data_IF_689425621103
#
_entry.id   IF_689425621103
#
_cell.length_a   1.000
_cell.length_b   1.000
_cell.length_c   1.000
_cell.angle_alpha   90.00
_cell.angle_beta   90.00
_cell.angle_gamma   90.00
#
_symmetry.space_group_name_H-M   'P 1'
#
loop_
_entity.id
_entity.type
_entity.pdbx_description
1 polymer ?
#
# COMPACT_ATOMS: atom_id res chain seq x y z
N UNK A 1 18.34 -14.47 -34.38
CA UNK A 1 18.83 -13.02 -33.49
C UNK A 1 18.04 -12.53 -33.97
N UNK A 2 17.43 -11.34 -32.69
CA UNK A 2 16.30 -10.12 -33.42
C UNK A 2 16.89 -9.01 -33.45
N UNK A 3 16.98 -8.19 -34.71
CA UNK A 3 17.40 -6.61 -34.54
C UNK A 3 17.39 -5.83 -33.17
N UNK A 4 18.79 -5.09 -32.83
CA UNK A 4 19.32 -4.44 -31.51
C UNK A 4 18.06 -3.61 -31.33
N UNK A 5 17.10 -3.47 -31.84
CA UNK A 5 16.12 -2.45 -30.91
C UNK A 5 15.03 -3.20 -30.47
N UNK A 6 14.70 -4.11 -31.10
CA UNK A 6 13.89 -5.08 -30.61
C UNK A 6 14.12 -5.96 -29.62
N UNK A 7 15.67 -6.36 -29.56
CA UNK A 7 16.00 -7.08 -27.92
C UNK A 7 15.87 -6.23 -27.35
N UNK A 8 16.58 -4.63 -27.24
CA UNK A 8 16.51 -3.77 -26.65
C UNK A 8 15.33 -3.48 -25.54
N UNK A 9 13.83 -3.50 -26.54
CA UNK A 9 12.63 -3.58 -26.02
C UNK A 9 12.01 -4.50 -25.12
N UNK A 10 12.98 -6.18 -24.90
CA UNK A 10 12.22 -7.33 -24.74
C UNK A 10 12.99 -7.29 -23.60
N UNK A 11 14.02 -6.58 -23.23
CA UNK A 11 15.05 -6.61 -22.00
C UNK A 11 14.36 -5.87 -21.18
N UNK A 12 13.62 -4.58 -21.48
CA UNK A 12 13.39 -3.70 -20.83
C UNK A 12 11.81 -4.25 -20.27
N UNK A 13 11.40 -4.87 -21.26
CA UNK A 13 9.96 -5.66 -20.51
C UNK A 13 10.45 -6.25 -19.72
N UNK A 14 11.00 -7.50 -19.94
CA UNK A 14 11.66 -8.59 -19.05
C UNK A 14 12.09 -7.79 -17.55
N UNK A 15 12.18 -6.75 -17.36
CA UNK A 15 12.59 -6.03 -15.83
C UNK A 15 11.16 -5.80 -14.97
N UNK A 16 10.10 -6.04 -16.06
CA UNK A 16 8.57 -6.04 -14.99
C UNK A 16 8.55 -7.20 -14.34
N UNK A 17 7.98 -7.31 -12.72
CA UNK A 17 7.65 -8.21 -11.84
C UNK A 17 6.54 -9.23 -12.85
N UNK A 18 7.21 -10.73 -12.73
CA UNK A 18 6.54 -11.86 -13.46
C UNK A 18 6.30 -11.87 -14.82
N UNK A 19 7.25 -10.58 -15.16
CA UNK A 19 7.77 -10.82 -17.26
C UNK A 19 8.68 -11.14 -17.49
N UNK A 20 8.71 -12.87 -18.33
CA UNK A 20 10.35 -13.04 -18.40
C UNK A 20 10.33 -13.10 -20.35
N UNK A 21 11.43 -13.42 -20.82
CA UNK A 21 11.82 -12.95 -22.08
C UNK A 21 10.79 -13.43 -23.23
N UNK A 22 9.95 -14.87 -23.16
CA UNK A 22 8.85 -15.00 -23.31
C UNK A 22 7.77 -14.13 -23.95
N UNK A 23 7.42 -13.34 -22.75
CA UNK A 23 6.50 -12.85 -22.28
C UNK A 23 6.49 -11.53 -23.01
N UNK A 24 7.90 -10.85 -22.46
CA UNK A 24 8.20 -10.04 -23.09
C UNK A 24 8.17 -9.05 -24.39
N UNK A 25 8.60 -10.78 -25.20
CA UNK A 25 8.59 -10.87 -26.54
C UNK A 25 7.53 -10.20 -27.72
N UNK A 26 6.08 -11.31 -26.80
CA UNK A 26 4.50 -11.24 -27.28
C UNK A 26 4.40 -9.69 -26.85
N UNK A 27 4.83 -9.26 -26.36
CA UNK A 27 4.92 -7.39 -25.62
C UNK A 27 5.34 -6.76 -26.77
N UNK A 28 6.68 -7.02 -27.68
CA UNK A 28 6.96 -6.15 -28.50
C UNK A 28 6.45 -6.01 -29.96
N UNK A 29 6.24 -7.70 -30.29
CA UNK A 29 5.60 -8.15 -31.25
C UNK A 29 4.20 -7.69 -31.32
N UNK A 30 3.71 -7.63 -30.29
CA UNK A 30 2.09 -6.93 -30.53
C UNK A 30 2.45 -4.82 -31.31
N UNK A 31 3.18 -4.53 -29.89
CA UNK A 31 3.53 -3.25 -30.61
C UNK A 31 3.68 -3.27 -32.03
N UNK A 32 4.54 -3.93 -32.40
CA UNK A 32 4.83 -3.54 -33.89
C UNK A 32 4.11 -4.16 -34.87
N UNK A 33 2.44 -4.32 -34.88
CA UNK A 33 1.63 -4.15 -35.48
C UNK A 33 0.63 -3.69 -35.07
N UNK A 34 0.63 -2.70 -34.16
CA UNK A 34 -0.08 -1.60 -33.67
C UNK A 34 0.23 -0.56 -34.51
N UNK A 35 -0.73 0.72 -34.91
CA UNK A 35 -0.63 1.70 -35.61
C UNK A 35 0.69 2.63 -34.82
N UNK A 36 0.97 3.39 -35.34
CA UNK A 36 2.16 4.19 -34.69
C UNK A 36 1.39 4.84 -33.80
N UNK A 37 0.38 5.58 -33.95
CA UNK A 37 -0.63 6.49 -33.16
C UNK A 37 -1.21 5.58 -31.66
N UNK A 38 -1.46 4.51 -31.79
CA UNK A 38 -1.93 3.86 -30.37
C UNK A 38 -0.55 3.62 -29.47
N UNK A 39 0.74 3.85 -30.19
CA UNK A 39 2.09 3.07 -29.63
C UNK A 39 2.50 4.65 -29.04
N UNK A 40 2.23 6.15 -29.60
CA UNK A 40 2.34 7.18 -29.16
C UNK A 40 1.51 7.45 -28.11
N UNK A 41 0.18 6.98 -28.24
CA UNK A 41 -0.43 7.03 -27.13
C UNK A 41 -0.37 6.56 -25.55
N UNK A 42 0.55 5.27 -25.88
CA UNK A 42 1.07 4.46 -24.66
C UNK A 42 2.01 5.05 -24.16
N UNK A 43 3.12 5.75 -25.04
CA UNK A 43 4.50 6.57 -24.62
C UNK A 43 3.66 7.50 -23.97
N UNK A 44 3.06 8.69 -24.47
CA UNK A 44 2.45 9.65 -23.61
C UNK A 44 2.20 9.45 -22.39
N UNK A 45 0.89 8.14 -22.52
CA UNK A 45 0.28 7.97 -20.96
C UNK A 45 1.32 7.55 -20.29
N UNK A 46 2.37 6.71 -20.04
CA UNK A 46 3.55 6.76 -19.53
C UNK A 46 4.32 7.63 -19.18
N UNK A 47 4.45 8.52 -20.22
CA UNK A 47 5.23 9.73 -19.51
C UNK A 47 4.75 10.20 -18.68
N UNK A 48 3.24 11.13 -18.66
CA UNK A 48 2.23 11.46 -18.41
C UNK A 48 2.32 11.02 -16.27
N UNK A 49 1.94 9.28 -16.14
CA UNK A 49 2.20 9.06 -15.32
C UNK A 49 3.31 9.46 -14.29
N UNK A 50 4.29 9.07 -14.50
CA UNK A 50 5.89 10.14 -13.83
C UNK A 50 5.65 11.43 -13.73
N UNK A 51 5.00 12.58 -14.89
CA UNK A 51 4.97 13.56 -14.52
C UNK A 51 4.12 14.33 -13.16
N UNK A 52 2.87 13.47 -13.40
CA UNK A 52 1.64 14.03 -12.66
C UNK A 52 1.53 13.19 -11.76
N UNK A 53 1.64 12.08 -11.27
CA UNK A 53 1.90 11.30 -10.16
C UNK A 53 2.78 11.62 -9.13
N UNK A 54 2.10 11.78 -7.88
CA UNK A 54 3.32 12.40 -6.61
C UNK A 54 2.64 11.17 -5.58
N UNK A 55 3.90 10.50 -4.60
CA UNK A 55 3.84 10.41 -3.43
C UNK A 55 2.78 11.19 -2.65
N UNK A 56 2.21 10.90 -1.68
CA UNK A 56 1.38 11.69 -0.48
C UNK A 56 2.31 11.63 0.34
N UNK A 57 3.02 12.72 1.12
CA UNK A 57 4.28 12.58 2.15
C UNK A 57 3.28 12.64 3.46
N UNK A 58 2.30 11.78 3.69
CA UNK A 58 1.46 11.59 5.23
C UNK A 58 1.35 10.04 4.70
N UNK A 59 0.59 9.41 3.53
CA UNK A 59 0.15 7.96 3.70
C UNK A 59 1.07 7.16 2.59
N UNK A 60 1.48 7.89 2.22
CA UNK A 60 2.67 7.02 0.47
C UNK A 60 1.87 6.45 -0.36
N UNK A 61 0.65 7.17 -0.20
CA UNK A 61 -0.09 6.50 -2.11
C UNK A 61 -0.24 7.97 -3.04
N UNK A 62 -0.10 6.77 -3.86
CA UNK A 62 0.42 7.93 -5.33
C UNK A 62 -1.42 8.51 -5.66
N UNK A 63 -1.28 9.56 -6.03
CA UNK A 63 -1.94 10.42 -6.54
C UNK A 63 -1.85 11.45 -7.39
N UNK A 64 -2.91 11.82 -8.00
CA UNK A 64 -2.56 12.99 -8.83
C UNK A 64 -3.01 14.35 -8.12
N UNK A 65 -2.34 15.68 -7.72
CA UNK A 65 -2.80 17.06 -7.80
C UNK A 65 -3.96 17.27 -8.57
N UNK A 66 -4.64 18.02 -8.19
CA UNK A 66 -6.22 18.33 -9.28
C UNK A 66 -5.22 19.96 -9.04
N UNK A 67 -5.33 20.53 -10.16
CA UNK A 67 -4.98 21.65 -10.83
C UNK A 67 -5.89 22.77 -10.94
N UNK A 68 -7.36 22.03 -10.64
CA UNK A 68 -8.56 23.38 -10.48
C UNK A 68 -8.76 23.93 -9.30
N UNK A 69 -7.71 24.13 -8.18
CA UNK A 69 -7.31 25.15 -7.32
C UNK A 69 -6.04 25.83 -6.94
N UNK A 70 -5.20 25.58 -8.34
CA UNK A 70 -3.78 26.18 -8.01
C UNK A 70 -4.14 27.54 -8.03
N UNK A 71 -5.34 28.72 -7.11
CA UNK A 71 -4.84 30.14 -7.06
C UNK A 71 -3.82 29.91 -6.35
N UNK A 72 -2.85 30.69 -6.44
CA UNK A 72 -1.44 31.47 -5.85
C UNK A 72 -1.11 30.19 -5.48
N UNK A 73 0.21 29.04 -6.32
CA UNK A 73 1.49 28.32 -5.55
C UNK A 73 1.35 27.15 -4.68
N UNK A 74 -0.21 26.91 -3.78
CA UNK A 74 -0.41 26.14 -3.04
C UNK A 74 -1.20 24.62 -3.80
N UNK A 75 0.09 24.04 -4.53
CA UNK A 75 -0.59 22.62 -5.08
C UNK A 75 -0.67 21.46 -4.56
N UNK A 76 -2.10 20.94 -3.43
CA UNK A 76 -2.18 20.06 -3.19
C UNK A 76 -0.91 19.51 -2.89
N UNK A 77 -0.30 18.80 -1.36
CA UNK A 77 -0.05 18.67 -1.23
C UNK A 77 0.27 17.09 -0.60
N UNK A 78 -1.20 17.08 -0.15
CA UNK A 78 -1.66 15.27 0.05
C UNK A 78 -2.63 15.17 -0.71
N UNK A 79 -2.95 13.83 -0.58
CA UNK A 79 -3.93 13.24 -1.83
C UNK A 79 -5.22 13.26 -0.71
N UNK A 80 -6.01 12.99 -1.71
CA UNK A 80 -7.99 13.06 -1.35
C UNK A 80 -8.41 12.72 0.20
N UNK A 81 -7.58 10.87 0.20
CA UNK A 81 -7.69 10.98 1.78
C UNK A 81 -7.14 11.56 2.88
N UNK A 82 -6.31 12.20 2.81
CA UNK A 82 -5.11 12.92 3.80
C UNK A 82 -6.04 14.24 3.85
N UNK A 83 -6.43 15.09 2.49
CA UNK A 83 -6.51 16.37 3.20
C UNK A 83 -7.92 16.54 3.23
N UNK A 84 -8.73 14.99 3.35
CA UNK A 84 -10.36 15.03 3.51
C UNK A 84 -11.06 15.78 5.14
N UNK A 85 -11.14 16.69 5.09
CA UNK A 85 -11.72 17.03 7.16
C UNK A 85 -12.28 16.17 7.63
N UNK A 86 -13.06 15.60 7.07
CA UNK A 86 -14.37 14.38 7.53
C UNK A 86 -13.80 13.23 7.44
N UNK A 87 -12.48 12.97 7.51
CA UNK A 87 -11.87 11.94 8.32
C UNK A 87 -11.13 11.85 9.48
N UNK A 88 -11.74 10.71 10.01
CA UNK A 88 -11.38 10.66 11.17
C UNK A 88 -9.66 10.75 11.63
N UNK A 89 -9.08 10.96 11.91
CA UNK A 89 -7.96 11.47 12.48
C UNK A 89 -7.00 10.98 13.41
N UNK A 90 -8.17 10.07 14.98
CA UNK A 90 -7.87 9.30 15.44
C UNK A 90 -7.29 8.11 15.17
N UNK A 91 -7.68 7.36 14.06
CA UNK A 91 -7.49 6.39 13.48
C UNK A 91 -6.76 6.53 12.31
N UNK A 92 -5.63 5.36 12.38
CA UNK A 92 -4.05 5.13 11.10
C UNK A 92 -4.53 3.86 11.12
N UNK A 93 -4.91 3.33 9.74
CA UNK A 93 -4.99 1.80 9.28
C UNK A 93 -3.22 1.54 8.62
N UNK A 94 -2.28 1.04 8.81
CA UNK A 94 -1.44 0.55 8.47
C UNK A 94 -1.55 -0.80 7.20
N UNK A 95 -1.17 -0.68 6.03
CA UNK A 95 -1.58 -1.81 4.98
C UNK A 95 0.03 -1.51 4.62
N UNK A 96 0.30 -2.82 3.58
CA UNK A 96 1.25 -2.91 2.86
C UNK A 96 1.66 -2.59 1.90
N UNK A 97 0.28 -2.03 1.03
CA UNK A 97 0.64 -1.95 -0.05
C UNK A 97 -0.98 -1.36 -0.74
N UNK A 98 -0.72 -0.10 -2.14
CA UNK A 98 -1.95 0.78 -2.28
C UNK A 98 -2.84 -0.10 -2.59
N UNK A 99 -3.25 -1.67 -2.92
CA UNK A 99 -4.30 -2.72 -3.29
C UNK A 99 -4.63 -2.71 -2.36
N UNK A 100 -4.03 -2.58 -0.84
CA UNK A 100 -4.73 -3.01 0.07
C UNK A 100 -5.70 -2.13 0.78
N UNK A 101 -4.91 -0.59 0.79
CA UNK A 101 -5.49 0.94 0.61
C UNK A 101 -6.85 0.62 0.28
N UNK A 102 -6.87 0.83 -1.35
CA UNK A 102 -7.89 0.58 -1.83
C UNK A 102 -9.34 -0.14 -2.06
N UNK A 103 -8.70 -1.53 -1.55
CA UNK A 103 -9.90 -2.58 -1.27
C UNK A 103 -10.48 -2.43 0.22
N UNK A 104 -9.79 -1.46 0.76
CA UNK A 104 -10.53 -1.32 2.24
C UNK A 104 -11.55 -0.26 1.92
N UNK A 105 -10.92 0.78 1.48
CA UNK A 105 -11.62 1.98 0.74
C UNK A 105 -12.80 1.71 0.19
N UNK A 106 -12.87 0.76 -0.71
CA UNK A 106 -14.38 0.10 -1.72
C UNK A 106 -15.30 -0.15 -0.56
N UNK A 107 -14.77 -0.62 0.69
CA UNK A 107 -15.91 -1.04 1.79
C UNK A 107 -16.70 0.36 2.14
N UNK A 108 -16.35 1.23 2.29
CA UNK A 108 -16.76 2.63 2.27
C UNK A 108 -17.22 2.40 4.22
N UNK A 109 -16.88 1.53 4.32
CA UNK A 109 -16.86 1.57 5.91
C UNK A 109 -16.30 2.33 7.18
N UNK A 110 -14.72 2.32 6.49
CA UNK A 110 -13.58 2.66 7.45
C UNK A 110 -13.67 4.34 7.29
N UNK A 111 -13.17 5.30 7.94
CA UNK A 111 -13.30 6.71 8.11
C UNK A 111 -12.25 7.22 8.52
N UNK A 112 -11.06 6.28 8.88
CA UNK A 112 -9.61 6.90 9.40
C UNK A 112 -8.70 7.47 8.16
N UNK A 113 -7.86 7.32 8.39
CA UNK A 113 -6.06 7.73 7.66
C UNK A 113 -5.61 6.30 7.72
N UNK A 114 -4.76 6.51 6.29
CA UNK A 114 -3.59 5.27 6.14
C UNK A 114 -2.18 5.71 6.21
N UNK A 115 -1.51 4.50 6.54
CA UNK A 115 0.10 4.55 6.25
C UNK A 115 0.40 3.26 5.45
N UNK A 116 1.06 3.43 4.38
CA UNK A 116 1.35 2.33 3.14
C UNK A 116 2.73 1.75 3.43
N UNK A 117 2.96 0.37 4.27
CA UNK A 117 4.45 0.65 4.76
C UNK A 117 5.70 -0.15 3.76
N UNK A 118 4.74 -0.18 2.72
CA UNK A 118 5.64 -0.17 1.60
C UNK A 118 6.66 -2.23 1.36
N UNK A 119 5.88 -2.74 2.06
CA UNK A 119 6.22 -4.12 2.16
C UNK A 119 6.07 -5.08 2.90
N UNK A 120 6.64 -6.01 3.38
CA UNK A 120 6.52 -7.06 4.56
C UNK A 120 8.04 -7.75 5.13
N UNK A 121 8.17 -7.61 6.14
CA UNK A 121 9.54 -8.17 6.66
C UNK A 121 9.97 -9.76 6.42
N UNK A 122 10.23 -9.99 5.34
CA UNK A 122 10.48 -11.52 5.05
C UNK A 122 11.16 -12.38 6.18
N UNK A 123 11.85 -12.01 6.75
CA UNK A 123 12.92 -12.15 7.68
C UNK A 123 13.39 -11.21 8.54
N UNK A 124 13.22 -11.07 9.92
CA UNK A 124 13.39 -10.48 10.54
C UNK A 124 14.95 -9.66 10.54
N UNK A 125 15.73 -9.20 9.18
CA UNK A 125 17.08 -8.85 8.62
C UNK A 125 16.99 -7.55 8.96
N UNK A 126 18.00 -6.67 9.26
CA UNK A 126 17.81 -5.46 9.17
C UNK A 126 17.64 -4.52 8.01
N UNK A 127 18.44 -5.27 6.89
CA UNK A 127 18.66 -4.99 5.57
C UNK A 127 16.48 -5.13 5.18
N UNK A 128 15.86 -5.90 5.22
CA UNK A 128 14.37 -5.96 5.19
C UNK A 128 13.35 -4.71 5.71
N UNK A 129 13.90 -4.56 6.97
CA UNK A 129 13.61 -3.88 7.51
C UNK A 129 13.78 -2.43 7.42
N UNK A 130 14.74 -2.18 6.99
CA UNK A 130 15.40 -0.53 6.08
C UNK A 130 14.64 0.05 4.97
N UNK A 131 14.19 -1.58 4.05
CA UNK A 131 13.55 -0.99 3.16
C UNK A 131 11.61 -0.45 3.21
N UNK A 132 11.47 -0.73 4.66
CA UNK A 132 10.31 -0.23 5.18
C UNK A 132 10.20 0.92 5.41
N UNK A 133 9.28 1.79 5.09
CA UNK A 133 8.62 3.07 6.07
C UNK A 133 8.65 3.11 6.90
N UNK A 134 9.82 2.65 8.38
CA UNK A 134 9.49 2.45 9.50
C UNK A 134 10.14 3.83 10.09
N UNK A 135 11.01 4.39 9.80
CA UNK A 135 10.99 5.93 10.24
C UNK A 135 10.19 7.45 9.92
N UNK A 136 9.76 6.79 9.03
CA UNK A 136 8.33 7.20 8.61
C UNK A 136 6.95 7.38 9.36
N UNK A 137 7.04 6.48 9.62
CA UNK A 137 5.36 5.87 10.25
C UNK A 137 6.00 6.72 11.76
N UNK A 138 6.62 6.07 12.47
CA UNK A 138 7.31 6.65 13.66
C UNK A 138 7.24 7.92 13.47
N UNK A 139 7.65 8.85 12.55
CA UNK A 139 7.05 10.27 12.74
C UNK A 139 6.15 10.51 12.58
N UNK A 140 5.27 10.12 11.87
CA UNK A 140 3.71 10.37 11.34
C UNK A 140 2.91 10.35 13.05
N UNK A 141 3.55 9.18 13.55
CA UNK A 141 2.65 8.99 15.09
C UNK A 141 3.41 9.93 16.23
N UNK A 142 4.33 10.23 15.55
CA UNK A 142 5.08 11.73 16.81
C UNK A 142 4.20 13.05 16.52
N UNK A 143 4.38 13.13 15.30
CA UNK A 143 3.81 14.35 14.99
C UNK A 143 2.19 14.92 14.99
N UNK A 144 2.00 13.64 15.01
CA UNK A 144 0.40 13.28 15.23
C UNK A 144 -0.25 13.22 16.36
N UNK A 145 -0.44 13.15 17.88
CA UNK A 145 -0.40 13.23 18.91
C UNK A 145 -1.94 12.63 18.67
N UNK A 146 -3.03 12.89 18.13
CA UNK A 146 -4.66 12.79 17.86
C UNK A 146 -4.87 11.30 17.30
N UNK A 147 -3.87 10.85 17.13
CA UNK A 147 -3.68 9.13 16.53
C UNK A 147 -3.84 8.54 18.11
N UNK A 148 -5.41 7.87 18.54
CA UNK A 148 -5.36 6.87 19.37
C UNK A 148 -5.73 5.97 19.07
N UNK A 149 -5.67 5.24 17.90
CA UNK A 149 -5.65 3.59 17.61
C UNK A 149 -5.24 3.80 16.25
N UNK A 150 -4.00 2.69 16.34
CA UNK A 150 -3.68 2.03 15.06
C UNK A 150 -4.10 0.85 14.93
N UNK A 151 -4.45 0.75 13.30
CA UNK A 151 -5.25 -0.64 12.72
C UNK A 151 -3.67 -1.39 11.86
N UNK A 152 -3.58 -2.73 12.51
CA UNK A 152 -2.44 -3.30 11.90
C UNK A 152 -3.48 -4.12 10.46
N UNK A 153 -3.30 -3.61 9.61
CA UNK A 153 -4.31 -4.52 7.93
C UNK A 153 -2.88 -5.16 7.26
N UNK A 154 -2.64 -6.11 7.77
CA UNK A 154 -1.56 -6.84 6.88
C UNK A 154 -2.33 -8.25 7.01
N UNK A 155 -1.66 -8.68 5.76
CA UNK A 155 -2.14 -10.24 5.21
C UNK A 155 -2.21 -10.72 6.08
N UNK A 156 -2.67 -11.91 6.63
CA UNK A 156 -2.12 -12.92 7.61
C UNK A 156 -1.34 -14.02 6.84
N UNK A 157 -0.06 -13.76 6.19
CA UNK A 157 0.99 -14.63 6.09
C UNK A 157 2.27 -14.50 6.91
N UNK A 158 2.67 -15.99 7.23
CA UNK A 158 4.22 -15.57 8.11
C UNK A 158 4.91 -14.32 8.02
N UNK A 159 4.91 -13.51 6.98
CA UNK A 159 5.75 -12.49 6.93
C UNK A 159 4.59 -11.03 6.88
N UNK A 160 3.63 -11.47 6.86
CA UNK A 160 2.48 -10.33 7.71
C UNK A 160 2.28 -10.41 9.37
N UNK A 161 2.41 -11.59 9.57
CA UNK A 161 2.69 -12.11 11.42
C UNK A 161 3.73 -11.55 11.94
N UNK A 162 4.89 -11.58 11.12
CA UNK A 162 6.14 -11.28 11.71
C UNK A 162 6.57 -9.61 11.67
N UNK A 163 5.53 -8.86 10.65
CA UNK A 163 6.07 -7.65 10.38
C UNK A 163 4.72 -6.78 11.50
N UNK A 164 3.43 -7.71 11.73
CA UNK A 164 2.27 -6.71 12.64
C UNK A 164 3.09 -7.08 14.01
N UNK A 165 3.75 -8.55 14.57
CA UNK A 165 4.50 -8.41 15.71
C UNK A 165 5.86 -7.37 15.85
N UNK A 166 6.24 -7.12 15.06
CA UNK A 166 7.58 -5.94 14.92
C UNK A 166 7.07 -4.77 15.25
N UNK A 167 5.98 -4.71 14.86
CA UNK A 167 5.24 -2.92 14.93
C UNK A 167 4.69 -2.67 15.73
N UNK A 168 3.99 -3.75 16.44
CA UNK A 168 3.66 -3.94 17.98
C UNK A 168 4.24 -3.63 18.59
N UNK A 169 5.68 -4.29 18.97
CA UNK A 169 7.05 -3.85 19.69
C UNK A 169 7.40 -2.41 19.60
N UNK A 170 7.38 -2.17 18.14
CA UNK A 170 8.09 -1.09 17.90
C UNK A 170 6.67 0.29 18.41
N UNK A 171 5.46 0.40 18.63
CA UNK A 171 4.64 1.10 18.91
C UNK A 171 4.41 0.92 20.42
N UNK A 172 4.72 0.30 21.05
CA UNK A 172 5.01 0.06 22.57
C UNK A 172 5.28 1.33 23.47
N UNK A 173 7.09 1.10 23.33
CA UNK A 173 7.65 2.55 23.73
C UNK A 173 7.24 3.89 22.96
N UNK A 174 6.68 3.66 22.19
CA UNK A 174 5.81 5.27 21.94
C UNK A 174 4.68 5.60 23.04
N UNK A 175 4.14 4.45 23.30
CA UNK A 175 3.07 5.13 24.32
C UNK A 175 3.36 5.27 25.67
N UNK A 176 4.88 6.30 25.84
CA UNK A 176 4.97 6.04 27.08
C UNK A 176 5.95 7.63 27.35
N UNK A 177 5.28 8.41 27.35
CA UNK A 177 5.71 9.59 27.95
C UNK A 177 4.45 10.27 29.04
N UNK A 178 5.13 10.75 29.86
CA UNK A 178 4.54 10.78 30.89
C UNK A 178 3.30 12.05 30.42
N UNK A 179 2.02 11.95 30.58
CA UNK A 179 1.00 13.02 29.93
C UNK A 179 0.77 12.59 28.59
N UNK A 180 1.09 11.56 27.63
CA UNK A 180 0.58 11.21 26.38
C UNK A 180 -0.49 10.16 26.68
N UNK A 181 -1.39 10.07 25.60
CA UNK A 181 -3.09 8.79 25.78
C UNK A 181 -1.97 7.68 24.86
N UNK A 182 -2.38 6.29 25.24
CA UNK A 182 -1.82 5.26 25.36
C UNK A 182 -2.60 5.44 23.96
N UNK A 183 -1.73 4.54 22.65
CA UNK A 183 -2.58 4.53 21.72
C UNK A 183 -2.50 2.76 21.71
N UNK A 184 -3.89 2.63 21.17
CA UNK A 184 -4.37 1.17 20.99
C UNK A 184 -3.66 0.46 19.74
N UNK A 185 -3.39 -0.46 19.75
CA UNK A 185 -2.87 -1.20 18.41
C UNK A 185 -3.79 -2.57 18.41
N UNK A 186 -4.48 -2.77 17.07
CA UNK A 186 -5.39 -3.68 16.81
C UNK A 186 -5.40 -4.14 15.41
N UNK A 187 -5.68 -5.32 15.16
CA UNK A 187 -6.10 -6.19 13.49
C UNK A 187 -6.81 -6.15 13.23
N UNK A 188 -7.11 -6.31 11.94
CA UNK A 188 -8.35 -7.15 11.63
C UNK A 188 -8.42 -8.32 11.76
N UNK A 189 -10.34 -8.33 11.93
CA UNK A 189 -10.62 -9.59 12.65
C UNK A 189 -9.92 -10.67 11.66
N UNK A 190 -10.33 -11.64 12.03
CA UNK A 190 -10.12 -12.70 10.92
C UNK A 190 -11.58 -13.84 10.95
N UNK A 191 -12.08 -14.73 10.03
CA UNK A 191 -13.00 -15.61 10.33
C UNK A 191 -13.35 -15.90 8.74
N UNK A 192 -14.17 -16.85 8.14
CA UNK A 192 -14.84 -17.09 7.26
C UNK A 192 -15.16 -16.47 6.51
N UNK A 193 -14.72 -16.39 5.23
CA UNK A 193 -15.24 -15.84 4.37
C UNK A 193 -16.31 -15.89 3.26
N UNK A 194 -17.18 -14.84 3.29
CA UNK A 194 -18.79 -15.10 3.00
C UNK A 194 -18.74 -16.33 1.43
N UNK A 195 -19.71 -17.17 1.09
CA UNK A 195 -19.50 -17.93 0.60
C UNK A 195 -18.85 -19.19 0.31
N UNK A 196 -17.68 -19.36 1.43
CA UNK A 196 -16.98 -20.01 1.41
C UNK A 196 -17.71 -21.78 2.24
N UNK A 197 -17.16 -22.98 2.11
CA UNK A 197 -17.61 -24.19 2.88
C UNK A 197 -16.49 -24.34 3.87
N UNK A 198 -17.57 -24.51 5.00
CA UNK A 198 -17.04 -24.86 6.64
C UNK A 198 -15.83 -25.78 6.46
N UNK A 199 -15.76 -26.80 6.11
CA UNK A 199 -15.24 -27.86 5.31
C UNK A 199 -13.78 -27.91 4.98
N UNK A 200 -13.70 -26.87 4.20
CA UNK A 200 -12.55 -26.18 2.94
C UNK A 200 -11.79 -25.24 4.52
N UNK A 201 -12.14 -24.81 5.16
CA UNK A 201 -11.59 -23.39 5.97
C UNK A 201 -10.32 -24.21 7.10
N UNK A 202 -9.15 -23.68 7.34
CA UNK A 202 -8.09 -24.13 7.62
C UNK A 202 -8.45 -24.30 9.49
N UNK A 203 -7.84 -24.94 9.97
CA UNK A 203 -8.19 -24.94 11.48
C UNK A 203 -8.07 -24.01 12.43
N UNK A 204 -6.72 -23.02 11.75
CA UNK A 204 -6.32 -21.84 12.25
C UNK A 204 -7.65 -20.76 12.31
N UNK A 205 -8.12 -20.65 11.08
CA UNK A 205 -9.18 -19.92 10.31
C UNK A 205 -10.68 -20.21 11.09
N UNK A 206 -10.66 -21.62 11.41
CA UNK A 206 -12.15 -22.16 12.30
C UNK A 206 -11.74 -21.55 13.79
N UNK A 207 -10.70 -21.76 14.24
CA UNK A 207 -10.63 -21.58 15.49
C UNK A 207 -10.52 -19.72 15.51
N UNK A 208 -10.40 -19.28 14.73
CA UNK A 208 -10.56 -17.82 14.63
C UNK A 208 -11.95 -16.95 14.55
N UNK A 209 -12.36 -18.06 13.92
CA UNK A 209 -14.31 -17.36 13.67
C UNK A 209 -14.97 -17.88 14.57
N UNK A 210 -14.23 -19.38 15.74
CA UNK A 210 -14.99 -19.35 16.79
C UNK A 210 -14.99 -18.80 18.02
N UNK A 211 -13.39 -17.85 18.00
CA UNK A 211 -13.04 -16.77 19.31
C UNK A 211 -13.90 -15.48 18.79
N UNK A 212 -14.06 -15.42 17.62
CA UNK A 212 -14.86 -13.50 16.95
C UNK A 212 -16.19 -14.34 16.94
N UNK A 213 -16.69 -14.88 17.63
CA UNK A 213 -18.56 -15.24 17.09
C UNK A 213 -19.52 -13.96 18.33
N UNK A 214 -20.09 -13.29 17.44
CA UNK A 214 -21.14 -12.28 18.06
C UNK A 214 -22.08 -13.27 18.92
#
# INVERSE_FOLDING_TARGET
MYPKTIQKLIDLFSQFPTVGPRTASRFVFYLLRKPKEEVDELLRAIHLLKEKVKICPLCFSFFEPSFAEATEGKGEKFCGICSNPSRDRTLLCIVEKETDLLSIEKTKKYRGLYFILGGMVSRLKKADIEKLRIKELEERIKSHPEIKEVILALNPTTEGEATALYLERLLKPLNRPVGRQVIKTTRLGRGLPVGGELEYADEETLSSALEGRK
#
